data_IF_397382033310
#
_entry.id   IF_397382033310
#
_cell.length_a   1.000
_cell.length_b   1.000
_cell.length_c   1.000
_cell.angle_alpha   90.00
_cell.angle_beta   90.00
_cell.angle_gamma   90.00
#
_symmetry.space_group_name_H-M   'P 1'
#
loop_
_entity.id
_entity.type
_entity.pdbx_description
1 polymer ?
#
# COMPACT_ATOMS: atom_id res chain seq x y z
N UNK A 1 25.51 -17.96 -16.89
CA UNK A 1 23.48 -18.49 -17.28
C UNK A 1 23.60 -18.21 -18.67
N UNK A 2 23.15 -19.66 -18.94
CA UNK A 2 22.88 -19.78 -20.64
C UNK A 2 21.53 -19.28 -20.78
N UNK A 3 21.53 -18.51 -22.11
CA UNK A 3 20.13 -17.94 -22.54
C UNK A 3 19.66 -18.92 -23.89
N UNK A 4 18.61 -19.56 -23.39
CA UNK A 4 18.26 -20.65 -24.74
C UNK A 4 17.63 -20.19 -25.65
N UNK A 5 17.76 -20.45 -26.98
CA UNK A 5 17.08 -20.01 -28.13
C UNK A 5 15.46 -19.45 -28.11
N UNK A 6 14.93 -20.42 -27.10
CA UNK A 6 13.74 -19.80 -27.13
C UNK A 6 13.40 -18.64 -25.65
N UNK A 7 14.26 -18.42 -25.04
CA UNK A 7 14.63 -16.97 -24.40
C UNK A 7 14.53 -16.08 -25.54
N UNK A 8 15.69 -16.21 -26.26
CA UNK A 8 16.00 -15.10 -27.62
C UNK A 8 14.68 -14.74 -27.82
N UNK A 9 14.07 -15.77 -28.33
CA UNK A 9 12.67 -15.64 -28.92
C UNK A 9 11.66 -14.62 -28.18
N UNK A 10 11.38 -15.09 -27.21
CA UNK A 10 10.28 -14.36 -26.16
C UNK A 10 11.17 -12.90 -25.52
N UNK A 11 12.96 -12.87 -25.85
CA UNK A 11 13.18 -11.52 -25.25
C UNK A 11 12.67 -10.49 -27.03
N UNK A 12 13.15 -10.91 -27.69
CA UNK A 12 12.79 -10.13 -28.98
C UNK A 12 11.11 -9.66 -29.07
N UNK A 13 10.62 -10.70 -29.22
CA UNK A 13 8.93 -10.41 -28.93
C UNK A 13 8.43 -8.98 -27.86
N UNK A 14 9.18 -9.02 -26.80
CA UNK A 14 8.92 -7.96 -25.39
C UNK A 14 10.17 -6.68 -25.68
N UNK A 15 10.34 -6.62 -27.01
CA UNK A 15 11.30 -5.55 -27.08
C UNK A 15 12.89 -5.78 -26.50
N UNK A 16 13.22 -6.52 -25.51
CA UNK A 16 14.43 -6.79 -24.66
C UNK A 16 15.72 -7.12 -24.78
N UNK A 17 16.47 -6.26 -25.19
CA UNK A 17 17.50 -6.96 -25.58
C UNK A 17 18.35 -8.15 -24.92
N UNK A 18 19.21 -8.85 -25.58
CA UNK A 18 20.13 -9.59 -24.71
C UNK A 18 21.57 -9.09 -23.61
N UNK A 19 21.74 -7.52 -24.15
CA UNK A 19 22.46 -6.56 -22.90
C UNK A 19 21.83 -6.49 -21.86
N UNK A 20 20.13 -6.36 -21.55
CA UNK A 20 18.98 -5.47 -20.82
C UNK A 20 19.12 -6.78 -19.95
N UNK A 21 18.78 -8.04 -20.11
CA UNK A 21 18.41 -9.27 -19.53
C UNK A 21 19.52 -9.38 -18.93
N UNK A 22 20.80 -9.30 -19.52
CA UNK A 22 22.00 -9.43 -18.19
C UNK A 22 22.13 -8.82 -17.41
N UNK A 23 21.86 -7.62 -17.30
CA UNK A 23 22.06 -6.40 -16.65
C UNK A 23 20.74 -6.45 -15.37
N UNK A 24 19.70 -7.31 -15.95
CA UNK A 24 18.52 -7.68 -14.96
C UNK A 24 18.99 -8.52 -13.78
N UNK A 25 19.32 -9.50 -14.60
CA UNK A 25 19.58 -10.79 -13.58
C UNK A 25 20.65 -10.31 -12.81
N UNK A 26 22.26 -9.99 -13.15
CA UNK A 26 23.02 -9.28 -12.38
C UNK A 26 22.24 -8.65 -11.21
N UNK A 27 21.44 -7.40 -11.47
CA UNK A 27 20.51 -6.75 -10.63
C UNK A 27 20.18 -7.96 -9.52
N UNK A 28 19.72 -8.69 -9.99
CA UNK A 28 18.94 -10.49 -8.76
C UNK A 28 20.33 -10.57 -8.67
N UNK A 29 21.41 -11.10 -8.83
CA UNK A 29 22.39 -11.47 -8.15
C UNK A 29 23.00 -10.86 -6.90
N UNK A 30 23.66 -9.10 -7.21
CA UNK A 30 24.13 -8.35 -6.27
C UNK A 30 23.13 -7.25 -5.83
N UNK A 31 21.88 -7.41 -5.85
CA UNK A 31 20.81 -6.77 -5.06
C UNK A 31 21.30 -5.44 -6.44
N UNK A 32 20.30 -4.49 -6.26
CA UNK A 32 20.15 -3.09 -6.56
C UNK A 32 20.90 -1.60 -5.65
N UNK A 33 21.86 -1.55 -6.21
CA UNK A 33 22.42 -0.41 -5.55
C UNK A 33 21.85 0.98 -4.89
N UNK A 34 21.85 1.05 -4.15
CA UNK A 34 21.12 2.20 -3.22
C UNK A 34 20.99 3.63 -4.17
N UNK A 35 19.46 3.76 -4.15
CA UNK A 35 19.48 5.07 -5.20
C UNK A 35 20.28 6.42 -4.13
N UNK A 36 21.25 6.74 -5.38
CA UNK A 36 22.21 8.26 -4.60
C UNK A 36 20.72 9.44 -4.55
N UNK A 37 20.61 10.29 -3.65
CA UNK A 37 20.02 11.21 -3.55
C UNK A 37 20.22 12.57 -3.44
N UNK A 38 19.71 13.02 -4.75
CA UNK A 38 20.48 13.70 -5.25
C UNK A 38 20.04 14.78 -4.06
N UNK A 39 18.89 15.14 -3.77
CA UNK A 39 18.88 16.43 -2.67
C UNK A 39 16.87 15.73 -2.37
N UNK A 40 16.99 16.53 -1.13
CA UNK A 40 15.08 16.53 -0.90
C UNK A 40 14.05 17.19 -2.05
N UNK A 41 13.40 17.06 -2.28
CA UNK A 41 12.67 18.25 -2.97
C UNK A 41 12.00 19.28 -2.44
N UNK A 42 12.60 20.56 -3.52
CA UNK A 42 12.03 22.07 -2.82
C UNK A 42 11.44 22.47 -4.49
N UNK A 43 11.26 23.73 -4.05
CA UNK A 43 10.95 24.38 -5.11
C UNK A 43 11.73 24.82 -5.84
N UNK A 44 13.21 24.32 -5.81
CA UNK A 44 14.00 24.88 -6.55
C UNK A 44 14.54 23.60 -6.96
N UNK A 45 13.94 22.44 -6.54
CA UNK A 45 14.09 21.11 -7.07
C UNK A 45 13.40 20.07 -7.11
N UNK A 46 12.28 20.64 -8.09
CA UNK A 46 11.37 19.76 -8.95
C UNK A 46 9.75 19.60 -8.31
N UNK A 47 9.89 20.15 -7.37
CA UNK A 47 8.32 20.86 -6.91
C UNK A 47 8.04 22.51 -7.59
N UNK A 48 6.70 21.98 -8.89
CA UNK A 48 6.18 23.59 -9.02
C UNK A 48 5.09 23.90 -7.79
N UNK A 49 6.03 25.17 -7.66
CA UNK A 49 4.97 26.64 -6.99
C UNK A 49 4.13 27.62 -7.41
N UNK A 50 3.04 27.03 -7.68
CA UNK A 50 1.98 27.98 -8.52
C UNK A 50 1.75 29.52 -7.82
N UNK A 51 1.66 30.36 -8.50
CA UNK A 51 1.62 32.03 -8.18
C UNK A 51 -0.14 32.12 -8.24
N UNK A 52 -0.82 32.72 -7.35
CA UNK A 52 -2.24 32.68 -6.76
C UNK A 52 -3.15 33.19 -8.32
N UNK A 53 -2.52 33.71 -9.14
CA UNK A 53 -2.83 33.97 -10.63
C UNK A 53 -3.28 32.46 -11.31
N UNK A 54 -1.71 32.24 -11.37
CA UNK A 54 -1.95 30.54 -11.93
C UNK A 54 -3.19 29.55 -11.45
N UNK A 55 -2.98 29.61 -9.97
CA UNK A 55 -3.90 28.71 -9.27
C UNK A 55 -5.47 29.08 -9.57
N UNK A 56 -5.38 30.31 -9.47
CA UNK A 56 -6.80 31.01 -10.22
C UNK A 56 -7.35 30.98 -11.69
N UNK A 57 -6.13 30.49 -12.71
CA UNK A 57 -6.83 30.28 -13.56
C UNK A 57 -6.70 28.92 -14.06
N UNK A 58 -6.15 27.86 -13.50
CA UNK A 58 -6.27 26.82 -13.52
C UNK A 58 -7.80 26.22 -12.50
N UNK A 59 -7.83 26.81 -11.92
CA UNK A 59 -9.54 26.42 -10.89
C UNK A 59 -10.31 26.95 -11.63
N UNK A 60 -10.35 28.13 -12.47
CA UNK A 60 -11.01 28.99 -13.67
C UNK A 60 -11.58 27.79 -14.49
N UNK A 61 -10.45 26.99 -15.46
CA UNK A 61 -10.07 26.05 -15.96
C UNK A 61 -11.09 25.03 -16.02
N UNK A 62 -10.72 24.44 -14.40
CA UNK A 62 -11.62 23.04 -14.20
C UNK A 62 -13.24 23.31 -13.91
N UNK A 63 -13.10 24.41 -13.26
CA UNK A 63 -14.76 24.88 -13.15
C UNK A 63 -15.66 24.65 -14.65
N UNK A 64 -15.02 25.58 -15.75
CA UNK A 64 -15.76 25.62 -17.10
C UNK A 64 -15.49 24.24 -17.51
N UNK A 65 -14.84 23.25 -17.28
CA UNK A 65 -14.78 21.96 -17.94
C UNK A 65 -15.69 21.44 -17.35
N UNK A 66 -15.93 21.39 -16.23
CA UNK A 66 -17.32 20.81 -15.70
C UNK A 66 -18.40 21.53 -15.16
N UNK A 67 -18.61 22.28 -16.16
CA UNK A 67 -19.71 22.93 -16.92
C UNK A 67 -20.41 22.36 -18.28
N UNK A 68 -19.64 21.56 -19.09
CA UNK A 68 -19.61 20.96 -20.48
C UNK A 68 -20.20 19.74 -20.46
N UNK A 69 -20.94 19.27 -21.53
CA UNK A 69 -21.46 17.58 -21.40
C UNK A 69 -20.65 17.07 -21.14
N UNK A 70 -19.67 17.04 -20.82
CA UNK A 70 -18.36 16.07 -21.23
C UNK A 70 -18.27 14.87 -19.97
N UNK A 71 -18.62 13.31 -19.76
CA UNK A 71 -17.86 12.90 -18.42
C UNK A 71 -16.61 13.29 -17.98
N UNK A 72 -16.54 12.88 -16.72
CA UNK A 72 -15.55 13.30 -15.93
C UNK A 72 -15.42 12.14 -15.25
N UNK A 73 -14.02 11.15 -15.48
CA UNK A 73 -13.67 10.30 -15.05
C UNK A 73 -12.58 10.66 -13.67
N UNK A 74 -12.94 9.44 -12.66
CA UNK A 74 -11.60 9.69 -12.00
C UNK A 74 -11.16 8.17 -12.12
N UNK A 75 -9.96 8.29 -12.51
CA UNK A 75 -9.09 6.81 -12.44
C UNK A 75 -7.76 6.78 -11.52
N UNK A 76 -8.02 5.54 -10.84
CA UNK A 76 -7.20 5.13 -9.76
C UNK A 76 -6.73 4.02 -10.16
N UNK A 77 -5.22 3.85 -10.28
CA UNK A 77 -4.65 2.94 -11.12
C UNK A 77 -4.47 1.54 -9.57
N UNK A 78 -5.17 0.39 -9.81
CA UNK A 78 -4.70 -0.72 -9.08
C UNK A 78 -3.72 -0.88 -8.22
N UNK A 79 -3.77 -0.80 -6.95
CA UNK A 79 -2.46 -1.39 -5.92
C UNK A 79 -2.46 -2.70 -6.14
N UNK A 80 -0.98 -3.14 -5.47
CA UNK A 80 -0.65 -4.77 -6.09
C UNK A 80 -0.70 -5.20 -4.34
N UNK A 81 -0.92 -6.81 -4.24
CA UNK A 81 -0.51 -7.17 -3.07
C UNK A 81 -0.35 -6.33 -1.41
N UNK A 82 -0.79 -6.41 -0.28
CA UNK A 82 0.25 -6.20 0.51
C UNK A 82 1.54 -6.32 1.11
N UNK A 83 1.84 -7.44 0.60
CA UNK A 83 2.77 -8.00 0.86
C UNK A 83 3.85 -7.37 1.20
N UNK A 84 4.55 -6.39 0.50
CA UNK A 84 5.69 -5.88 0.80
C UNK A 84 5.57 -5.03 2.43
N UNK A 85 4.29 -4.09 2.27
CA UNK A 85 3.74 -3.45 3.61
C UNK A 85 3.71 -4.30 5.15
N UNK A 86 3.66 -5.81 4.82
CA UNK A 86 3.70 -6.58 5.64
C UNK A 86 5.05 -7.35 6.22
N UNK A 87 6.23 -7.22 5.29
CA UNK A 87 7.18 -7.89 5.22
C UNK A 87 7.96 -8.26 6.70
N UNK A 88 7.87 -7.33 7.26
CA UNK A 88 8.92 -7.44 8.96
C UNK A 88 7.51 -7.86 9.88
N UNK A 89 6.21 -7.95 9.60
CA UNK A 89 5.17 -8.81 10.54
C UNK A 89 5.37 -10.23 10.18
N UNK A 90 5.82 -10.47 8.70
CA UNK A 90 6.09 -12.11 8.20
C UNK A 90 7.33 -12.55 8.90
N UNK A 91 8.25 -11.80 8.83
CA UNK A 91 9.31 -12.21 9.55
C UNK A 91 9.19 -12.57 10.91
N UNK A 92 8.51 -11.42 11.35
CA UNK A 92 8.38 -11.55 12.36
C UNK A 92 7.55 -13.02 13.08
N UNK A 93 7.25 -13.54 11.78
CA UNK A 93 5.81 -14.42 12.07
C UNK A 93 6.46 -15.89 11.70
N UNK A 94 7.79 -15.58 11.00
CA UNK A 94 8.54 -17.09 10.78
C UNK A 94 9.36 -17.25 11.40
N UNK A 95 10.10 -16.08 12.37
CA UNK A 95 11.42 -16.29 13.17
C UNK A 95 11.37 -17.27 14.42
N UNK A 96 11.98 -17.75 15.08
CA UNK A 96 12.41 -18.25 16.15
C UNK A 96 12.00 -18.13 17.49
N UNK A 97 11.99 -16.82 17.56
CA UNK A 97 11.51 -16.37 19.05
C UNK A 97 9.63 -15.85 18.83
N UNK A 98 9.05 -15.49 19.83
CA UNK A 98 7.83 -15.65 20.41
C UNK A 98 6.97 -13.77 20.82
N UNK A 99 8.38 -13.23 21.25
CA UNK A 99 8.21 -11.58 22.00
C UNK A 99 9.20 -10.63 20.51
N UNK A 100 8.42 -9.62 20.76
CA UNK A 100 9.05 -8.81 19.90
C UNK A 100 10.41 -8.28 20.00
N UNK A 101 11.78 -8.19 19.11
CA UNK A 101 12.52 -8.10 19.09
C UNK A 101 13.35 -7.21 18.79
N UNK A 102 12.57 -7.02 17.33
CA UNK A 102 13.11 -5.54 16.81
C UNK A 102 12.62 -4.43 17.05
N UNK A 103 13.01 -3.29 17.03
CA UNK A 103 12.34 -1.99 16.96
C UNK A 103 11.13 -1.74 16.25
N UNK A 104 10.83 -2.52 15.38
CA UNK A 104 9.68 -2.54 14.26
C UNK A 104 8.52 -3.06 15.04
N UNK A 105 9.34 -4.54 15.40
CA UNK A 105 8.05 -5.36 16.24
C UNK A 105 7.39 -4.73 17.37
N UNK A 106 8.49 -4.34 18.34
CA UNK A 106 8.15 -3.64 19.53
C UNK A 106 7.18 -2.21 19.15
N UNK A 107 7.63 -1.69 18.01
CA UNK A 107 6.62 -0.23 18.05
C UNK A 107 5.32 -0.99 17.75
N UNK A 108 4.92 -1.47 16.66
CA UNK A 108 4.19 -2.81 15.85
C UNK A 108 3.37 -2.83 17.07
N UNK A 109 3.15 -3.83 18.12
CA UNK A 109 2.49 -4.28 19.06
C UNK A 109 2.14 -2.82 20.31
N UNK A 110 3.36 -2.08 20.35
CA UNK A 110 3.02 -1.23 21.10
C UNK A 110 1.47 0.04 20.90
N UNK A 111 1.44 -0.24 19.25
CA UNK A 111 0.16 0.76 18.51
C UNK A 111 -0.24 0.01 18.17
N UNK A 112 -0.41 -1.14 18.70
CA UNK A 112 -1.22 -1.85 17.29
C UNK A 112 -3.09 -1.21 17.68
N UNK A 113 -3.19 -0.69 19.07
CA UNK A 113 -4.31 0.14 18.90
C UNK A 113 -4.56 1.07 18.17
N UNK A 114 -3.63 1.51 17.84
CA UNK A 114 -3.99 2.51 16.87
C UNK A 114 -4.19 2.36 15.45
N UNK A 115 -4.22 1.28 14.90
CA UNK A 115 -4.45 1.00 13.60
C UNK A 115 -5.97 0.66 13.21
N UNK A 116 -6.58 1.17 12.27
CA UNK A 116 -7.86 1.48 12.05
C UNK A 116 -8.64 0.20 11.69
N UNK A 117 -7.74 -1.22 11.53
CA UNK A 117 -8.36 -2.42 11.72
C UNK A 117 -8.33 -3.17 13.45
N UNK A 118 -8.02 -2.36 14.06
CA UNK A 118 -7.52 -3.10 15.56
C UNK A 118 -8.66 -3.59 16.03
N UNK A 119 -10.02 -3.21 15.77
CA UNK A 119 -11.30 -4.21 16.06
C UNK A 119 -11.77 -5.48 15.42
N UNK A 120 -11.99 -4.87 14.18
CA UNK A 120 -11.68 -6.54 13.11
C UNK A 120 -10.74 -7.50 13.87
N UNK A 121 -9.29 -6.69 13.96
CA UNK A 121 -8.55 -7.55 14.18
C UNK A 121 -8.31 -8.47 15.69
N UNK A 122 -9.10 -7.42 16.61
CA UNK A 122 -9.52 -8.19 18.35
C UNK A 122 -10.92 -8.63 18.37
N UNK A 123 -11.68 -8.88 17.06
CA UNK A 123 -12.71 -10.14 17.07
C UNK A 123 -12.52 -11.10 16.19
N UNK A 124 -10.90 -11.08 15.48
CA UNK A 124 -10.06 -12.43 14.70
C UNK A 124 -9.74 -13.11 15.92
N UNK A 125 -8.92 -12.12 16.61
CA UNK A 125 -8.06 -12.85 17.66
C UNK A 125 -9.27 -13.55 18.75
N UNK A 126 -10.36 -12.85 19.10
CA UNK A 126 -11.29 -13.73 19.76
C UNK A 126 -11.86 -14.94 19.44
N UNK A 127 -12.11 -14.72 18.14
CA UNK A 127 -12.80 -16.05 17.35
C UNK A 127 -11.24 -16.96 17.18
N UNK A 128 -10.07 -17.08 17.06
CA UNK A 128 -9.17 -17.73 17.16
C UNK A 128 -8.44 -18.23 18.18
N UNK A 129 -8.40 -17.53 19.01
CA UNK A 129 -7.56 -17.71 20.54
C UNK A 129 -8.77 -17.80 21.58
N UNK A 130 -10.03 -17.39 21.56
CA UNK A 130 -10.63 -17.17 22.58
C UNK A 130 -10.15 -15.91 23.62
N UNK A 131 -9.23 -15.06 23.18
CA UNK A 131 -9.04 -13.93 23.87
C UNK A 131 -9.00 -12.34 22.98
N UNK A 132 -8.91 -11.70 23.49
CA UNK A 132 -8.74 -10.18 22.92
C UNK A 132 -7.27 -10.32 23.22
N UNK A 133 -6.78 -9.45 22.29
CA UNK A 133 -5.33 -8.58 21.77
C UNK A 133 -4.64 -8.24 23.17
N UNK A 134 -5.32 -7.47 24.17
CA UNK A 134 -4.56 -7.12 25.24
C UNK A 134 -4.15 -8.02 26.16
N UNK A 135 -4.78 -9.28 26.01
CA UNK A 135 -5.04 -10.75 26.94
C UNK A 135 -3.74 -11.26 26.09
N UNK A 136 -3.81 -11.37 25.40
CA UNK A 136 -2.41 -11.91 24.38
C UNK A 136 -1.24 -11.37 24.19
N UNK A 137 -1.45 -10.01 24.03
CA UNK A 137 -0.02 -9.62 24.28
C UNK A 137 0.74 -9.65 26.49
N UNK A 138 -0.16 -9.71 27.28
CA UNK A 138 0.33 -9.96 28.26
C UNK A 138 0.42 -11.29 28.54
N UNK A 139 0.06 -12.32 27.80
CA UNK A 139 0.10 -13.67 27.78
C UNK A 139 1.81 -13.96 26.70
N UNK A 140 2.26 -12.82 26.57
CA UNK A 140 3.44 -13.18 25.14
C UNK A 140 2.94 -14.00 23.70
N UNK A 141 1.90 -13.95 23.47
CA UNK A 141 1.14 -14.94 22.25
C UNK A 141 0.74 -13.72 21.07
N UNK A 142 2.42 -12.69 21.12
CA UNK A 142 2.27 -12.06 19.96
C UNK A 142 2.21 -13.00 18.07
N UNK A 143 2.50 -14.33 18.10
CA UNK A 143 2.77 -14.77 17.08
C UNK A 143 0.90 -14.87 16.13
N UNK A 144 0.10 -15.28 17.83
CA UNK A 144 -1.35 -15.36 16.91
C UNK A 144 -1.42 -14.07 16.48
N UNK A 145 -1.63 -13.18 17.09
CA UNK A 145 -2.20 -11.86 17.09
C UNK A 145 -1.51 -11.55 15.07
N UNK A 146 -0.01 -11.72 14.83
CA UNK A 146 0.45 -11.92 13.44
C UNK A 146 0.11 -12.33 12.77
N UNK A 147 -0.71 -13.79 12.98
CA UNK A 147 -1.13 -14.52 12.57
C UNK A 147 -2.85 -14.49 12.32
N UNK A 148 -3.29 -13.54 12.74
CA UNK A 148 -4.72 -13.41 13.25
C UNK A 148 -5.03 -12.50 12.04
N UNK A 149 -3.84 -11.34 11.90
CA UNK A 149 -3.75 -10.44 11.15
C UNK A 149 -3.79 -10.44 9.67
N UNK A 150 -2.29 -11.40 9.44
CA UNK A 150 -1.45 -12.20 7.80
C UNK A 150 -2.04 -13.25 6.89
N UNK A 151 -2.93 -14.17 7.90
CA UNK A 151 -3.16 -15.31 7.29
C UNK A 151 -4.94 -15.27 6.99
N UNK A 152 -5.55 -16.13 6.19
CA UNK A 152 -6.66 -16.67 6.12
C UNK A 152 -7.84 -16.78 7.22
N UNK A 153 -7.46 -17.17 8.16
CA UNK A 153 -8.11 -17.89 9.24
C UNK A 153 -8.62 -16.72 9.83
N UNK A 154 -7.79 -15.45 9.74
CA UNK A 154 -8.11 -14.02 10.60
C UNK A 154 -8.41 -12.59 9.00
N UNK A 155 -7.93 -12.18 9.34
CA UNK A 155 -8.33 -10.97 8.23
C UNK A 155 -7.45 -11.14 6.85
N UNK A 156 -6.93 -12.04 6.53
CA UNK A 156 -6.08 -12.38 5.27
C UNK A 156 -5.59 -11.15 4.81
N UNK A 157 -4.87 -10.15 5.58
CA UNK A 157 -4.24 -9.37 4.83
C UNK A 157 -2.83 -9.29 4.64
N UNK A 158 -2.32 -10.39 4.36
CA UNK A 158 -0.86 -10.43 3.56
C UNK A 158 -1.11 -11.16 2.66
N UNK A 159 -2.35 -11.23 2.20
CA UNK A 159 -2.91 -11.95 0.21
C UNK A 159 -3.82 -10.80 -0.30
N UNK A 160 -4.79 -9.58 0.86
CA UNK A 160 -5.69 -8.73 0.25
C UNK A 160 -4.69 -7.77 -0.63
N UNK A 161 -5.26 -7.41 -1.60
CA UNK A 161 -4.96 -5.99 -2.34
C UNK A 161 -5.36 -5.00 -1.02
N UNK A 162 -4.41 -3.86 -1.16
CA UNK A 162 -4.20 -3.06 -0.55
C UNK A 162 -5.43 -1.72 -0.17
N UNK A 163 -5.85 -2.25 -1.56
CA UNK A 163 -7.31 -1.06 -1.41
C UNK A 163 -8.47 -1.83 -0.87
N UNK A 164 -8.36 -2.83 -0.06
CA UNK A 164 -9.32 -3.62 0.46
C UNK A 164 -8.82 -3.70 2.37
N UNK A 165 -7.67 -3.25 2.65
CA UNK A 165 -7.31 -2.86 3.88
C UNK A 165 -7.84 -1.57 4.72
N UNK A 166 -8.04 -1.72 5.42
CA UNK A 166 -8.95 -0.56 6.70
C UNK A 166 -7.61 0.31 7.32
N UNK A 167 -7.40 1.49 6.42
CA UNK A 167 -5.96 2.47 6.71
C UNK A 167 -6.98 3.54 7.41
N UNK A 168 -7.91 3.95 7.06
CA UNK A 168 -9.23 4.96 7.50
C UNK A 168 -9.24 5.05 8.94
N UNK A 169 -9.42 5.58 9.91
CA UNK A 169 -10.09 5.60 10.77
C UNK A 169 -10.15 7.40 11.42
N UNK A 170 -11.93 7.61 11.60
CA UNK A 170 -12.66 8.57 11.33
C UNK A 170 -13.57 8.55 13.03
N UNK A 171 -14.10 9.47 13.07
CA UNK A 171 -14.83 9.40 14.36
C UNK A 171 -16.51 8.26 14.35
N UNK A 172 -16.70 8.38 13.11
CA UNK A 172 -17.70 7.43 12.42
C UNK A 172 -17.32 6.19 11.97
N UNK A 173 -16.26 5.99 12.00
CA UNK A 173 -15.53 3.89 11.71
C UNK A 173 -14.53 4.21 10.74
N UNK A 174 -14.09 3.19 10.07
CA UNK A 174 -13.12 2.76 9.46
C UNK A 174 -13.72 2.47 8.36
N UNK A 175 -12.34 3.02 7.27
CA UNK A 175 -12.52 2.56 5.63
C UNK A 175 -11.16 2.26 5.54
N UNK A 176 -11.70 1.53 3.82
CA UNK A 176 -10.55 0.96 2.96
C UNK A 176 -10.75 2.08 2.21
N UNK A 177 -9.11 2.23 1.39
CA UNK A 177 -8.78 3.37 0.14
C UNK A 177 -10.10 3.08 -0.67
N UNK A 178 -10.57 1.52 -0.91
CA UNK A 178 -11.61 1.95 -2.27
C UNK A 178 -13.27 2.69 -1.95
N UNK A 179 -13.35 2.92 -0.42
CA UNK A 179 -14.59 3.64 0.02
C UNK A 179 -13.78 4.96 0.41
N UNK A 180 -12.78 5.10 -0.02
CA UNK A 180 -12.68 6.29 0.37
C UNK A 180 -12.12 7.11 -0.98
N UNK A 181 -11.67 6.24 -1.90
CA UNK A 181 -12.01 6.47 -3.47
C UNK A 181 -13.21 6.61 -4.21
N UNK A 182 -14.33 6.22 -3.39
CA UNK A 182 -15.31 6.16 -4.19
C UNK A 182 -16.53 7.69 -3.73
N UNK A 183 -15.74 8.02 -2.55
CA UNK A 183 -16.06 9.15 -1.73
C UNK A 183 -15.39 10.35 -2.59
N UNK A 184 -13.96 10.32 -2.97
CA UNK A 184 -13.29 11.31 -3.54
C UNK A 184 -14.36 11.35 -5.29
N UNK A 185 -14.63 10.25 -5.55
CA UNK A 185 -14.72 10.47 -6.78
C UNK A 185 -16.38 10.98 -7.13
N UNK A 186 -17.09 10.49 -6.21
CA UNK A 186 -17.91 11.49 -6.10
C UNK A 186 -17.93 13.09 -5.51
N UNK A 187 -16.71 13.20 -5.42
CA UNK A 187 -16.70 14.88 -5.03
C UNK A 187 -15.88 15.34 -6.64
N UNK A 188 -15.06 14.78 -7.22
CA UNK A 188 -13.95 15.21 -7.87
C UNK A 188 -14.70 14.88 -9.45
N UNK A 189 -15.37 13.92 -9.65
CA UNK A 189 -15.93 13.49 -10.93
C UNK A 189 -17.66 14.04 -11.27
N UNK A 190 -18.20 15.12 -10.51
CA UNK A 190 -19.47 15.71 -10.83
C UNK A 190 -19.05 16.44 -11.81
N UNK A 191 -20.32 16.35 -13.05
CA UNK A 191 -20.28 17.05 -13.78
C UNK A 191 -21.38 17.75 -13.61
N UNK A 192 -21.71 18.88 -15.12
CA UNK A 192 -23.03 19.48 -14.52
C UNK A 192 -24.24 18.85 -14.22
N UNK A 193 -23.78 17.71 -14.49
CA UNK A 193 -25.63 17.22 -14.06
C UNK A 193 -25.40 16.42 -12.05
N UNK A 194 -24.76 16.36 -11.31
CA UNK A 194 -24.10 16.11 -10.41
C UNK A 194 -23.79 14.72 -10.41
N UNK A 195 -23.90 13.86 -12.05
CA UNK A 195 -23.80 12.52 -12.65
C UNK A 195 -22.59 12.60 -13.13
#
# INVERSE_FOLDING_TARGET
MIILPEDQKLLAEKSISEAQIIEQLDCFQRGFPYLKLEAAASVEKGILALTTDKQQAYLSAWQNYTQTDKTIMKFVPASGAASRMFKDVFEFLGADYDTPTTKFEQTFFASIDKFAFYEDLNEACVRIEGKNITTLITKGKYKAIASALLNVVGLNYGALPKGLLKFHKYENGTRTPVEEHLVEGALYAAGKTGK
#
